data_IF_637706123695
#
_entry.id   IF_637706123695
#
_cell.length_a   1.000
_cell.length_b   1.000
_cell.length_c   1.000
_cell.angle_alpha   90.00
_cell.angle_beta   90.00
_cell.angle_gamma   90.00
#
_symmetry.space_group_name_H-M   'P 1'
#
loop_
_entity.id
_entity.type
_entity.pdbx_description
1 polymer ?
#
# COMPACT_ATOMS: atom_id res chain seq x y z
N UNK A 1 -0.02 -1.06 -23.94
CA UNK A 1 -1.08 -1.07 -23.05
C UNK A 1 0.28 -0.65 -21.89
N UNK A 2 0.12 -0.12 -20.76
CA UNK A 2 0.76 -0.12 -19.78
C UNK A 2 -0.04 -0.63 -18.80
N UNK A 3 0.46 -2.04 -17.89
CA UNK A 3 0.10 -2.26 -17.14
C UNK A 3 0.20 -1.85 -15.28
N UNK A 4 -0.96 -1.26 -14.36
CA UNK A 4 -0.68 -0.21 -13.53
C UNK A 4 -1.42 -0.82 -12.33
N UNK A 5 -0.77 -1.43 -11.31
CA UNK A 5 -1.46 -1.69 -9.99
C UNK A 5 -1.65 -0.28 -9.43
N UNK A 6 -2.53 0.36 -8.80
CA UNK A 6 -3.27 1.49 -7.90
C UNK A 6 -3.23 1.15 -6.53
N UNK A 7 -2.57 1.06 -5.53
CA UNK A 7 -3.02 0.54 -4.12
C UNK A 7 -3.11 1.32 -3.31
N UNK A 8 -4.03 1.20 -2.55
CA UNK A 8 -4.57 2.33 -1.02
C UNK A 8 -5.17 1.00 -0.09
N UNK A 9 -3.90 0.77 1.23
CA UNK A 9 -4.70 -0.35 2.00
C UNK A 9 -5.71 0.56 2.87
N UNK A 10 -5.88 1.97 3.20
CA UNK A 10 -6.78 2.14 3.77
C UNK A 10 -8.28 2.35 2.95
N UNK A 11 -8.76 2.24 1.72
CA UNK A 11 -9.45 2.68 1.09
C UNK A 11 -10.45 1.84 1.33
N UNK A 12 -11.36 2.19 1.52
CA UNK A 12 -12.55 1.23 2.16
C UNK A 12 -12.78 0.54 3.20
N UNK A 13 -11.56 1.38 4.53
CA UNK A 13 -11.60 1.57 5.86
C UNK A 13 -11.82 2.57 6.44
N UNK A 14 -11.00 3.80 5.44
CA UNK A 14 -10.93 5.66 6.06
C UNK A 14 -11.27 5.98 4.97
N UNK A 15 -12.34 7.19 5.17
CA UNK A 15 -11.85 8.30 3.90
C UNK A 15 -11.05 9.22 4.26
N UNK A 16 -9.67 9.05 4.19
CA UNK A 16 -8.91 10.56 4.13
C UNK A 16 -8.19 10.85 2.59
N UNK A 17 -7.88 12.29 2.51
CA UNK A 17 -7.29 12.34 1.51
C UNK A 17 -7.00 11.81 0.56
N UNK A 18 -6.17 10.75 0.90
CA UNK A 18 -5.28 9.37 0.15
C UNK A 18 -6.12 8.18 -0.77
N UNK A 19 -7.08 8.08 0.49
CA UNK A 19 -8.44 7.28 -0.06
C UNK A 19 -8.85 8.06 -1.31
N UNK A 20 -9.84 9.19 -0.82
CA UNK A 20 -10.39 9.85 -1.99
C UNK A 20 -9.52 10.06 -3.28
N UNK A 21 -8.46 10.39 -3.20
CA UNK A 21 -7.55 10.56 -4.09
C UNK A 21 -7.16 9.22 -5.07
N UNK A 22 -7.10 8.03 -4.22
CA UNK A 22 -6.90 6.96 -5.13
C UNK A 22 -8.28 6.57 -5.61
N UNK A 23 -9.50 6.92 -5.22
CA UNK A 23 -10.22 6.59 -5.69
C UNK A 23 -10.84 7.45 -7.04
N UNK A 24 -10.66 8.66 -7.15
CA UNK A 24 -10.75 9.48 -8.40
C UNK A 24 -9.68 9.12 -9.19
N UNK A 25 -8.93 9.10 -8.78
CA UNK A 25 -7.19 9.02 -9.53
C UNK A 25 -7.62 7.36 -10.66
N UNK A 26 -7.78 6.52 -9.72
CA UNK A 26 -8.93 5.59 -10.83
C UNK A 26 -9.66 5.45 -11.49
N UNK A 27 -10.80 5.89 -11.20
CA UNK A 27 -12.11 6.31 -12.05
C UNK A 27 -11.28 7.29 -13.24
N UNK A 28 -10.39 8.50 -13.23
CA UNK A 28 -9.51 9.20 -14.25
C UNK A 28 -9.00 8.18 -15.18
N UNK A 29 -8.06 7.29 -14.84
CA UNK A 29 -7.33 6.56 -15.21
C UNK A 29 -8.05 5.56 -15.92
N UNK A 30 -8.55 4.85 -15.34
CA UNK A 30 -9.73 3.78 -16.17
C UNK A 30 -10.38 3.86 -17.30
N UNK A 31 -10.56 5.25 -18.00
CA UNK A 31 -10.69 6.07 -19.26
C UNK A 31 -9.62 5.60 -20.07
N UNK A 32 -8.31 5.58 -19.91
CA UNK A 32 -7.46 5.64 -20.40
C UNK A 32 -7.00 4.45 -21.17
N UNK A 33 -7.69 4.28 -22.60
CA UNK A 33 -6.87 2.97 -23.41
C UNK A 33 -5.29 2.86 -23.32
N UNK A 34 -4.38 3.86 -22.95
CA UNK A 34 -3.00 3.70 -22.91
C UNK A 34 -3.34 2.40 -21.71
N UNK A 35 -3.93 2.56 -20.68
CA UNK A 35 -3.28 2.37 -19.43
C UNK A 35 -4.51 1.03 -19.07
N UNK A 36 -3.76 0.11 -18.47
CA UNK A 36 -4.33 -1.35 -18.05
C UNK A 36 -4.56 -1.55 -16.43
N UNK A 37 -5.30 0.00 -15.73
CA UNK A 37 -5.60 0.45 -14.25
C UNK A 37 -6.10 -0.89 -13.54
N UNK A 38 -5.44 -1.52 -12.64
CA UNK A 38 -6.11 -2.43 -11.54
C UNK A 38 -5.93 -1.63 -9.96
N UNK A 39 -6.82 -1.23 -9.59
CA UNK A 39 -6.95 -0.58 -8.14
C UNK A 39 -7.07 -1.97 -7.13
N UNK A 40 -5.88 -2.27 -6.18
CA UNK A 40 -6.08 -3.15 -4.99
C UNK A 40 -6.37 -2.08 -3.23
N UNK A 41 -7.22 -2.04 -2.92
CA UNK A 41 -7.74 -1.92 -1.78
C UNK A 41 -8.04 -2.45 -0.58
N UNK A 42 -8.11 -1.94 0.59
CA UNK A 42 -8.18 -2.85 2.15
C UNK A 42 -10.02 -3.34 2.18
N UNK A 43 -10.01 -2.42 2.04
CA UNK A 43 -11.92 -2.72 2.30
C UNK A 43 -13.08 -2.64 0.90
N UNK A 44 -14.31 -3.60 1.52
CA UNK A 44 -15.18 -3.18 0.84
C UNK A 44 -14.98 -4.35 -0.20
N UNK A 45 -16.33 -4.08 -0.81
CA UNK A 45 -16.23 -5.35 -1.79
C UNK A 45 -15.97 -5.43 -3.28
N UNK A 46 -14.84 -6.28 -3.87
CA UNK A 46 -14.36 -6.80 -5.12
C UNK A 46 -15.37 -6.42 -6.39
N UNK A 47 -15.07 -5.95 -7.19
CA UNK A 47 -14.94 -5.29 -8.28
C UNK A 47 -14.31 -6.02 -9.82
N UNK A 48 -14.45 -5.81 -11.07
CA UNK A 48 -13.63 -6.12 -12.15
C UNK A 48 -12.58 -5.33 -12.27
N UNK A 49 -12.39 -4.26 -11.68
CA UNK A 49 -10.89 -3.57 -11.61
C UNK A 49 -10.51 -3.32 -10.45
N UNK A 50 -11.60 -3.31 -9.06
CA UNK A 50 -11.01 -2.51 -7.90
C UNK A 50 -11.40 -3.77 -6.83
N UNK A 51 -9.87 -4.58 -6.48
CA UNK A 51 -9.76 -6.10 -5.64
C UNK A 51 -9.54 -5.46 -4.36
N UNK A 52 -10.59 -5.79 -3.79
CA UNK A 52 -10.54 -6.01 -2.19
C UNK A 52 -9.25 -7.59 -1.84
N UNK A 53 -8.11 -6.68 -1.50
CA UNK A 53 -7.49 -7.76 -0.48
C UNK A 53 -7.38 -7.53 1.04
N UNK A 54 -6.79 -8.93 1.38
CA UNK A 54 -6.87 -8.80 2.55
C UNK A 54 -6.33 -8.22 3.22
N UNK A 55 -6.46 -7.80 4.52
CA UNK A 55 -5.81 -6.46 5.28
C UNK A 55 -6.07 -6.58 6.68
N UNK A 56 -5.34 -6.53 7.37
CA UNK A 56 -5.64 -6.96 9.05
C UNK A 56 -6.00 -5.38 9.89
N UNK A 57 -7.68 -5.60 10.16
CA UNK A 57 -7.61 -4.03 10.71
C UNK A 57 -6.82 -3.53 11.83
N UNK A 58 -6.59 -2.63 11.60
CA UNK A 58 -5.78 -1.87 12.60
C UNK A 58 -6.12 -1.72 14.55
N UNK A 59 -7.09 -1.69 14.70
CA UNK A 59 -8.13 -1.80 15.66
C UNK A 59 -8.38 -3.29 16.20
N UNK A 60 -7.86 -4.63 14.89
CA UNK A 60 -8.08 -5.65 15.70
C UNK A 60 -7.01 -5.54 16.90
N UNK A 61 -7.28 -6.65 18.07
CA UNK A 61 -6.90 -7.07 19.24
C UNK A 61 -5.65 -8.28 18.82
N UNK A 62 -6.04 -8.76 18.11
CA UNK A 62 -4.75 -9.72 17.42
C UNK A 62 -3.63 -8.90 16.38
N UNK A 63 -3.99 -7.69 15.85
CA UNK A 63 -2.85 -6.69 15.31
C UNK A 63 -1.96 -6.11 16.19
N UNK A 64 -2.22 -5.63 17.69
CA UNK A 64 -1.42 -5.23 18.60
C UNK A 64 -0.27 -5.95 19.42
N UNK A 65 -1.09 -7.32 19.60
CA UNK A 65 -0.27 -8.47 19.85
C UNK A 65 0.98 -8.63 18.77
N UNK A 66 0.47 -9.17 17.58
CA UNK A 66 1.45 -9.16 16.27
C UNK A 66 2.40 -8.17 16.39
N UNK A 67 2.17 -6.93 16.48
CA UNK A 67 2.89 -5.51 16.63
C UNK A 67 3.97 -5.55 17.42
N UNK A 68 3.64 -6.10 19.00
CA UNK A 68 4.33 -6.35 19.89
C UNK A 68 5.56 -7.27 20.20
N UNK A 69 4.81 -8.19 19.04
CA UNK A 69 6.01 -9.74 19.29
C UNK A 69 6.97 -9.02 18.11
N UNK A 70 6.47 -8.41 16.68
CA UNK A 70 7.59 -7.92 15.38
C UNK A 70 8.71 -6.90 16.11
N UNK A 71 7.88 -5.60 17.24
CA UNK A 71 8.81 -5.16 17.55
C UNK A 71 9.89 -5.70 18.45
N UNK A 72 9.59 -6.63 19.32
CA UNK A 72 10.54 -7.28 20.32
C UNK A 72 11.32 -8.13 19.26
N UNK A 73 11.21 -8.87 18.19
CA UNK A 73 12.30 -9.47 17.37
C UNK A 73 12.96 -8.30 16.58
N UNK A 74 12.55 -6.57 16.13
CA UNK A 74 13.07 -5.99 15.81
C UNK A 74 13.81 -5.35 16.63
N UNK A 75 14.26 -4.80 17.81
CA UNK A 75 14.52 -4.54 19.01
C UNK A 75 16.04 -5.59 19.20
N UNK A 76 16.01 -6.61 18.95
CA UNK A 76 16.35 -8.35 19.53
C UNK A 76 17.66 -8.27 18.04
N UNK A 77 16.75 -8.05 16.87
CA UNK A 77 18.15 -8.00 15.69
C UNK A 77 18.31 -6.34 15.46
N UNK A 78 18.48 -5.53 16.24
CA UNK A 78 19.31 -4.08 16.07
C UNK A 78 18.51 -3.01 14.60
N UNK A 79 17.56 -3.95 14.27
CA UNK A 79 16.84 -3.19 13.47
C UNK A 79 15.87 -1.92 13.03
N UNK A 80 16.83 -0.69 13.28
CA UNK A 80 16.05 0.78 13.05
C UNK A 80 14.46 0.95 13.49
N UNK A 81 14.39 1.85 13.86
CA UNK A 81 13.21 2.65 14.82
C UNK A 81 12.22 2.97 14.08
N UNK A 82 12.45 2.03 12.44
CA UNK A 82 10.81 2.10 11.79
C UNK A 82 9.90 1.37 11.68
N UNK A 83 9.61 0.53 13.04
CA UNK A 83 8.83 -0.33 13.29
C UNK A 83 8.10 0.14 14.50
N UNK A 84 8.38 1.58 15.16
CA UNK A 84 8.51 2.10 16.40
C UNK A 84 7.28 2.97 16.39
N UNK A 85 6.84 3.21 15.61
CA UNK A 85 5.77 4.64 15.15
C UNK A 85 4.15 4.20 14.14
N UNK A 86 3.43 3.57 15.41
CA UNK A 86 1.99 3.09 14.81
C UNK A 86 1.94 1.13 14.41
N UNK A 87 1.78 0.43 15.50
CA UNK A 87 2.00 -1.27 15.04
C UNK A 87 0.75 -1.43 14.46
N UNK A 88 -0.08 -0.71 14.31
CA UNK A 88 -1.61 -1.61 13.63
C UNK A 88 -1.32 -0.67 12.33
N UNK A 89 -0.77 0.22 11.87
CA UNK A 89 -0.83 0.54 10.36
C UNK A 89 0.48 0.15 10.14
N UNK A 90 1.70 -0.60 10.59
CA UNK A 90 2.38 -1.41 9.96
C UNK A 90 1.61 -3.35 9.82
N UNK A 91 1.22 -3.54 10.70
CA UNK A 91 0.36 -4.39 10.55
C UNK A 91 -0.41 -4.71 9.46
N UNK A 92 -0.85 -3.43 9.48
CA UNK A 92 -2.11 -3.81 8.23
C UNK A 92 -1.52 -3.70 6.42
N UNK A 93 -0.91 -2.30 6.59
CA UNK A 93 0.48 -2.09 5.45
C UNK A 93 1.04 -3.75 4.69
N UNK A 94 1.76 -4.68 5.96
CA UNK A 94 2.26 -5.99 5.63
C UNK A 94 1.48 -6.72 5.46
N UNK A 95 -0.10 -7.10 5.91
CA UNK A 95 -0.68 -7.73 5.33
C UNK A 95 -1.70 -7.87 4.16
N UNK A 96 -1.54 -6.35 3.75
CA UNK A 96 -2.43 -6.10 2.24
C UNK A 96 -0.82 -6.20 1.63
N UNK A 97 0.21 -5.66 1.48
CA UNK A 97 1.48 -5.96 0.95
C UNK A 97 1.58 -7.69 0.22
N UNK A 98 1.27 -8.77 1.65
CA UNK A 98 1.72 -9.60 1.61
C UNK A 98 0.20 -10.60 0.80
N UNK A 99 -1.04 -10.11 0.60
CA UNK A 99 -2.04 -10.06 -0.05
C UNK A 99 -1.79 -10.13 -1.32
N UNK A 100 -1.38 -8.75 -1.92
CA UNK A 100 -0.30 -8.30 -3.17
C UNK A 100 0.40 -9.26 -3.79
N UNK A 101 1.48 -9.87 -2.74
CA UNK A 101 2.20 -10.01 -3.85
C UNK A 101 1.67 -11.22 -4.78
N UNK A 102 1.05 -11.97 -4.51
CA UNK A 102 0.43 -13.45 -5.36
C UNK A 102 0.01 -12.27 -6.73
N UNK A 103 -0.76 -11.19 -6.56
CA UNK A 103 -0.82 -10.48 -7.72
C UNK A 103 0.09 -10.05 -7.95
N UNK A 104 1.08 -9.34 -8.13
CA UNK A 104 2.12 -8.70 -8.56
C UNK A 104 2.75 -9.66 -9.74
N UNK A 105 3.22 -11.00 -8.89
CA UNK A 105 3.51 -12.20 -9.36
C UNK A 105 2.79 -12.97 -10.64
N UNK A 106 1.50 -12.70 -10.73
CA UNK A 106 0.95 -13.29 -12.05
C UNK A 106 0.24 -12.33 -12.69
N UNK A 107 0.25 -11.21 -12.35
CA UNK A 107 0.24 -10.36 -13.84
C UNK A 107 1.34 -9.38 -13.93
N UNK A 108 2.43 -9.31 -13.13
CA UNK A 108 3.44 -8.85 -13.33
C UNK A 108 3.09 -6.77 -13.94
N UNK A 109 3.18 -5.98 -13.13
CA UNK A 109 2.51 -5.01 -13.62
C UNK A 109 3.79 -4.31 -13.69
N UNK A 110 3.65 -3.21 -14.17
CA UNK A 110 4.81 -2.58 -14.61
C UNK A 110 5.64 -1.07 -14.37
N UNK A 111 4.19 -0.66 -13.30
CA UNK A 111 4.04 0.55 -12.23
C UNK A 111 2.93 0.04 -11.41
N UNK A 112 3.52 0.63 -10.26
CA UNK A 112 2.96 0.37 -8.54
C UNK A 112 2.82 1.86 -8.40
N UNK A 113 1.50 2.38 -8.16
CA UNK A 113 0.93 3.90 -7.78
C UNK A 113 1.09 3.57 -6.54
N UNK A 114 1.31 4.53 -5.47
CA UNK A 114 0.99 4.58 -3.85
C UNK A 114 1.39 5.72 -3.62
N UNK A 115 0.62 6.22 -2.23
CA UNK A 115 0.78 7.28 -1.49
C UNK A 115 0.85 7.26 -0.34
N UNK A 116 1.49 6.18 -0.05
CA UNK A 116 1.56 5.30 1.10
C UNK A 116 3.49 4.93 1.47
N UNK A 117 4.11 5.52 2.31
CA UNK A 117 5.41 5.53 2.62
C UNK A 117 6.01 4.25 3.05
N UNK A 118 4.65 3.18 4.33
CA UNK A 118 4.87 2.30 4.47
C UNK A 118 4.87 0.95 3.47
N UNK A 119 3.96 1.36 2.57
CA UNK A 119 3.76 0.13 1.81
C UNK A 119 4.49 0.33 0.16
N UNK A 120 4.96 2.05 0.31
CA UNK A 120 6.40 1.68 -0.30
C UNK A 120 7.89 1.27 -0.03
N UNK A 121 7.83 1.40 1.39
CA UNK A 121 9.39 0.68 1.94
C UNK A 121 9.03 -0.53 1.31
N UNK A 122 8.15 -1.33 2.05
CA UNK A 122 7.68 -2.87 2.08
C UNK A 122 7.97 -3.40 0.49
N UNK A 123 7.29 -2.77 -0.83
CA UNK A 123 7.38 -2.64 -2.27
C UNK A 123 8.95 -2.95 -2.19
N UNK A 124 9.81 -2.05 -2.07
CA UNK A 124 10.94 -1.55 -2.20
C UNK A 124 12.33 -2.53 -2.34
N UNK A 125 11.77 -3.13 -0.38
CA UNK A 125 12.35 -4.10 -0.03
C UNK A 125 12.01 -5.69 -0.97
N UNK A 126 11.17 -5.81 -1.21
CA UNK A 126 10.44 -7.13 -1.83
C UNK A 126 10.53 -6.69 -3.42
N UNK A 127 10.93 -5.73 -4.26
CA UNK A 127 11.61 -5.57 -5.46
C UNK A 127 13.34 -5.71 -5.40
N UNK A 128 13.88 -5.38 -4.67
CA UNK A 128 15.25 -5.71 -4.24
C UNK A 128 15.59 -7.34 -4.12
N UNK A 129 15.19 -7.57 -3.32
CA UNK A 129 14.40 -9.17 -2.91
C UNK A 129 14.48 -10.40 -4.01
N UNK A 130 13.63 -9.89 -4.62
CA UNK A 130 12.83 -10.78 -6.02
C UNK A 130 13.55 -10.69 -7.40
N UNK A 131 14.72 -9.19 -7.34
CA UNK A 131 14.45 -8.58 -8.80
C UNK A 131 13.28 -8.65 -9.86
N UNK A 132 12.04 -8.05 -8.99
CA UNK A 132 11.33 -7.39 -9.96
C UNK A 132 11.46 -6.10 -10.61
N UNK A 133 11.06 -6.38 -11.55
CA UNK A 133 11.27 -4.99 -12.56
C UNK A 133 10.04 -3.73 -12.74
N UNK A 134 9.59 -3.95 -11.59
CA UNK A 134 8.08 -2.93 -11.85
C UNK A 134 8.62 -1.65 -10.84
N UNK A 135 8.22 -0.40 -11.89
CA UNK A 135 8.40 0.78 -11.11
C UNK A 135 7.48 1.15 -10.15
N UNK A 136 8.15 1.93 -9.10
CA UNK A 136 7.37 2.46 -7.70
C UNK A 136 7.34 3.94 -8.09
N UNK A 137 5.65 4.37 -8.23
CA UNK A 137 5.87 5.99 -8.39
C UNK A 137 4.73 5.76 -6.76
N UNK A 138 5.67 7.25 -6.31
CA UNK A 138 5.29 7.68 -5.02
C UNK A 138 4.27 8.92 -5.32
N UNK A 139 3.38 9.46 -4.87
CA UNK A 139 2.71 10.45 -4.44
C UNK A 139 2.97 10.73 -3.48
N UNK A 140 2.74 12.17 -2.68
CA UNK A 140 3.08 12.45 -1.45
C UNK A 140 2.20 13.59 -1.98
N UNK A 141 1.23 13.62 -1.11
CA UNK A 141 0.23 14.77 -0.45
C UNK A 141 0.58 15.75 0.37
N UNK A 142 1.48 15.73 0.59
CA UNK A 142 2.35 16.24 1.86
C UNK A 142 3.10 18.10 1.94
N UNK A 143 3.33 18.28 2.65
CA UNK A 143 3.75 19.90 2.69
C UNK A 143 4.62 20.78 2.11
N UNK A 144 3.70 21.71 1.28
CA UNK A 144 4.86 23.08 1.39
C UNK A 144 5.25 23.38 2.19
N UNK A 145 6.56 23.81 2.01
CA UNK A 145 6.87 24.77 3.36
C UNK A 145 6.22 26.40 3.16
N UNK A 146 5.57 27.24 4.06
CA UNK A 146 5.18 28.57 3.72
C UNK A 146 6.36 29.69 3.96
N UNK A 147 5.58 30.51 2.90
CA UNK A 147 4.87 31.43 3.66
C UNK A 147 3.18 31.76 3.47
N UNK A 148 2.39 30.36 3.25
CA UNK A 148 1.16 30.23 3.37
C UNK A 148 0.86 30.02 4.70
N UNK A 149 1.07 29.97 6.21
CA UNK A 149 0.50 30.06 7.05
C UNK A 149 -0.24 31.38 7.67
#
# INVERSE_FOLDING_TARGET
MTKVFLICSGLGHIQRGYESFAQECFAALSQESSLDITLFKGGGKSEKKMITLWNLPRYSWMAGQLGRLVKQLSEFFKKGDYFVRQEGYFIEQASFTLSLLSHIYRKRPEVIYFSDDGLGYLLWHWRRLTKQNYKLLFRNGGALSPPFS
#
